data_IF_325819425919
#
_entry.id   IF_325819425919
#
_cell.length_a   1.000
_cell.length_b   1.000
_cell.length_c   1.000
_cell.angle_alpha   90.00
_cell.angle_beta   90.00
_cell.angle_gamma   90.00
#
_symmetry.space_group_name_H-M   'P 1'
#
loop_
_entity.id
_entity.type
_entity.pdbx_description
1 polymer ?
#
# COMPACT_ATOMS: atom_id res chain seq x y z
N UNK A 1 11.15 -15.87 -21.70
CA UNK A 1 11.23 -16.99 -21.19
C UNK A 1 10.76 -17.00 -19.30
N UNK A 2 10.06 -17.71 -19.02
CA UNK A 2 8.93 -17.91 -17.83
C UNK A 2 10.34 -18.22 -16.87
N UNK A 3 10.04 -18.19 -15.37
CA UNK A 3 11.08 -18.58 -14.22
C UNK A 3 9.21 -19.57 -13.44
N UNK A 4 9.34 -20.43 -13.08
CA UNK A 4 8.11 -20.58 -11.97
C UNK A 4 9.13 -20.87 -10.50
N UNK A 5 8.65 -20.37 -9.67
CA UNK A 5 9.31 -19.88 -7.83
C UNK A 5 7.78 -20.44 -6.94
N UNK A 6 8.27 -21.80 -6.53
CA UNK A 6 7.83 -22.33 -5.16
C UNK A 6 8.32 -21.84 -4.23
N UNK A 7 7.40 -21.65 -3.40
CA UNK A 7 7.88 -21.11 -2.07
C UNK A 7 6.80 -21.80 -0.77
N UNK A 8 8.06 -22.69 0.18
CA UNK A 8 6.76 -23.49 0.70
C UNK A 8 7.01 -22.34 2.26
N UNK A 9 5.32 -22.30 2.53
CA UNK A 9 5.03 -21.67 3.73
C UNK A 9 5.31 -21.75 4.98
N UNK A 10 4.83 -21.15 5.63
CA UNK A 10 5.01 -20.76 7.08
C UNK A 10 3.85 -21.96 7.69
N UNK A 11 3.95 -22.46 8.51
CA UNK A 11 3.03 -23.35 9.34
C UNK A 11 1.88 -22.86 9.46
N UNK A 12 1.95 -21.44 10.47
CA UNK A 12 0.95 -20.76 10.91
C UNK A 12 0.04 -20.14 9.73
N UNK A 13 0.66 -19.83 8.77
CA UNK A 13 -0.27 -19.06 7.91
C UNK A 13 -0.78 -20.41 6.74
N UNK A 14 -0.07 -21.43 6.81
CA UNK A 14 -0.95 -22.71 6.05
C UNK A 14 -2.14 -23.26 7.48
N UNK A 15 -1.97 -22.90 8.29
CA UNK A 15 -3.28 -23.59 9.60
C UNK A 15 -4.54 -22.42 8.90
N UNK A 16 -3.72 -21.42 8.85
CA UNK A 16 -4.89 -19.93 8.65
C UNK A 16 -5.46 -20.41 7.36
N UNK A 17 -4.85 -20.70 6.10
CA UNK A 17 -5.32 -21.50 5.05
C UNK A 17 -6.49 -22.29 5.01
N UNK A 18 -6.08 -23.47 5.73
CA UNK A 18 -6.87 -24.98 5.98
C UNK A 18 -8.05 -24.37 6.63
N UNK A 19 -8.04 -23.66 7.72
CA UNK A 19 -9.36 -23.21 8.69
C UNK A 19 -9.86 -22.51 7.73
N UNK A 20 -10.10 -21.21 7.01
CA UNK A 20 -10.46 -20.21 6.20
C UNK A 20 -11.74 -21.78 4.98
N UNK A 21 -10.51 -22.34 4.48
CA UNK A 21 -11.04 -23.50 3.28
C UNK A 21 -11.98 -24.40 3.80
N UNK A 22 -11.75 -24.67 4.95
CA UNK A 22 -12.91 -25.72 5.78
C UNK A 22 -14.16 -24.99 6.06
N UNK A 23 -14.33 -24.01 6.86
CA UNK A 23 -15.05 -23.12 7.00
C UNK A 23 -15.72 -22.47 5.99
N UNK A 24 -15.67 -22.36 4.53
CA UNK A 24 -15.67 -21.77 3.34
C UNK A 24 -16.74 -23.33 2.76
N UNK A 25 -16.42 -24.52 2.76
CA UNK A 25 -16.48 -25.83 2.76
C UNK A 25 -18.09 -25.92 3.62
N UNK A 26 -17.74 -25.65 4.83
CA UNK A 26 -18.75 -25.90 5.73
C UNK A 26 -20.36 -25.25 5.12
N UNK A 27 -19.89 -23.31 5.13
CA UNK A 27 -20.89 -22.51 4.72
C UNK A 27 -21.45 -22.94 3.12
N UNK A 28 -20.78 -23.91 2.28
CA UNK A 28 -21.49 -24.39 1.24
C UNK A 28 -21.82 -25.47 0.67
N UNK A 29 -21.77 -26.20 2.29
CA UNK A 29 -22.36 -28.04 2.18
C UNK A 29 -21.31 -29.10 1.24
N UNK A 30 -20.21 -28.00 1.38
CA UNK A 30 -19.22 -29.20 0.63
C UNK A 30 -18.42 -30.16 1.40
N UNK A 31 -17.90 -31.33 0.82
CA UNK A 31 -17.08 -32.29 1.43
C UNK A 31 -15.65 -31.75 2.01
N UNK A 32 -15.49 -32.62 2.77
CA UNK A 32 -14.43 -32.27 3.45
C UNK A 32 -12.76 -31.89 2.64
N UNK A 33 -11.46 -31.30 2.95
CA UNK A 33 -10.82 -31.33 2.14
C UNK A 33 -9.91 -32.36 1.74
N UNK A 34 -9.29 -32.74 0.46
CA UNK A 34 -8.80 -33.47 0.14
C UNK A 34 -7.31 -33.19 1.09
N UNK A 35 -6.46 -34.53 0.58
CA UNK A 35 -5.04 -34.49 1.00
C UNK A 35 -4.18 -33.63 0.30
N UNK A 36 -4.51 -33.68 -1.10
CA UNK A 36 -3.72 -32.88 -2.47
C UNK A 36 -4.23 -31.69 -1.85
N UNK A 37 -5.57 -31.52 -1.66
CA UNK A 37 -5.69 -29.90 -1.27
C UNK A 37 -4.93 -29.26 -0.10
N UNK A 38 -4.76 -29.68 0.60
CA UNK A 38 -3.40 -29.88 2.08
C UNK A 38 -2.43 -29.37 1.83
N UNK A 39 -1.80 -30.85 1.00
CA UNK A 39 -0.67 -30.69 0.75
C UNK A 39 -0.07 -29.36 -0.09
N UNK A 40 -1.21 -28.86 -1.10
CA UNK A 40 -0.74 -27.50 -2.01
C UNK A 40 -1.13 -26.27 -1.33
N UNK A 41 -1.73 -26.45 -0.25
CA UNK A 41 -1.61 -25.35 0.79
C UNK A 41 -0.73 -24.76 1.66
N UNK A 42 0.20 -25.72 1.78
CA UNK A 42 2.13 -25.28 1.90
C UNK A 42 2.70 -24.88 0.75
N UNK A 43 2.62 -24.77 -0.49
CA UNK A 43 2.61 -24.29 -1.54
C UNK A 43 1.99 -22.82 -1.71
N UNK A 44 2.89 -22.26 -2.46
CA UNK A 44 2.58 -20.35 -3.22
C UNK A 44 3.88 -20.38 -4.62
N UNK A 45 3.12 -20.60 -6.02
CA UNK A 45 3.74 -20.52 -6.88
C UNK A 45 4.02 -19.09 -7.47
N UNK A 46 4.90 -19.06 -7.92
CA UNK A 46 4.97 -17.59 -8.29
C UNK A 46 5.94 -17.99 -9.99
N UNK A 47 4.94 -16.94 -11.00
CA UNK A 47 5.08 -16.91 -12.42
C UNK A 47 5.98 -15.56 -12.69
N UNK A 48 7.04 -15.42 -12.55
CA UNK A 48 7.92 -14.63 -13.23
C UNK A 48 9.13 -14.29 -14.63
N UNK A 49 8.54 -12.76 -15.56
CA UNK A 49 9.66 -13.50 -16.33
C UNK A 49 11.08 -12.50 -16.51
N UNK A 50 11.41 -12.26 -14.81
CA UNK A 50 12.19 -11.78 -13.98
C UNK A 50 13.59 -12.52 -13.75
N UNK A 51 14.66 -11.92 -14.36
CA UNK A 51 15.91 -13.13 -13.70
C UNK A 51 16.55 -13.09 -11.96
N UNK A 52 17.12 -13.96 -12.05
CA UNK A 52 17.35 -14.31 -10.58
C UNK A 52 18.32 -13.11 -10.22
N UNK A 53 18.96 -12.65 -10.41
CA UNK A 53 20.34 -11.43 -10.22
C UNK A 53 18.99 -10.61 -10.39
N UNK A 54 17.70 -9.98 -10.85
CA UNK A 54 16.93 -8.88 -10.66
C UNK A 54 16.15 -9.13 -9.33
N UNK A 55 15.69 -10.70 -9.11
CA UNK A 55 14.80 -11.08 -8.22
C UNK A 55 15.12 -11.95 -7.72
N UNK A 56 15.94 -12.11 -6.63
CA UNK A 56 16.40 -13.56 -5.99
C UNK A 56 15.14 -13.90 -5.20
N UNK A 57 14.97 -15.62 -5.59
CA UNK A 57 13.98 -16.56 -4.80
C UNK A 57 13.77 -16.15 -3.48
N UNK A 58 14.60 -15.89 -2.59
CA UNK A 58 14.50 -15.72 -0.98
C UNK A 58 13.50 -14.33 -1.23
N UNK A 59 13.87 -13.29 -1.91
CA UNK A 59 12.94 -11.89 -1.64
C UNK A 59 11.51 -12.03 -2.46
N UNK A 60 11.02 -13.09 -3.17
CA UNK A 60 9.63 -12.71 -4.28
C UNK A 60 8.73 -12.59 -3.06
N UNK A 61 9.09 -13.47 -2.12
CA UNK A 61 7.47 -13.89 -1.15
C UNK A 61 7.20 -12.17 -0.57
N UNK A 62 8.57 -12.24 -0.41
CA UNK A 62 8.53 -10.67 0.66
C UNK A 62 7.88 -9.50 -0.35
N UNK A 63 8.23 -9.15 -1.34
CA UNK A 63 8.17 -8.66 -2.88
C UNK A 63 6.67 -8.48 -2.90
N UNK A 64 6.09 -10.03 -3.05
CA UNK A 64 4.42 -10.16 -3.58
C UNK A 64 3.75 -9.69 -2.35
N UNK A 65 4.00 -9.79 -1.39
CA UNK A 65 3.29 -8.84 -0.30
C UNK A 65 3.48 -7.31 -0.39
N UNK A 66 3.78 -6.88 -0.86
CA UNK A 66 3.49 -5.67 -1.41
C UNK A 66 2.71 -5.15 -2.16
N UNK A 67 2.04 -6.60 -2.75
CA UNK A 67 1.07 -6.43 -3.87
C UNK A 67 -0.03 -5.47 -3.24
N UNK A 68 -0.53 -5.70 -2.09
CA UNK A 68 -1.74 -4.70 -1.65
C UNK A 68 -1.34 -3.61 -1.61
N UNK A 69 0.07 -3.27 -1.34
CA UNK A 69 -0.21 -1.68 -1.77
C UNK A 69 -0.28 -1.14 -2.78
N UNK A 70 -0.56 -1.33 -3.84
CA UNK A 70 -1.25 -1.13 -4.93
C UNK A 70 -2.81 -1.31 -4.88
N UNK A 71 -3.18 -2.11 -5.05
CA UNK A 71 -4.62 -2.09 -4.22
C UNK A 71 -5.07 -0.95 -2.83
N UNK A 72 -4.31 -0.45 -2.10
CA UNK A 72 -4.66 0.38 -1.29
C UNK A 72 -4.16 1.85 -1.94
N UNK A 73 -3.27 2.01 -2.42
CA UNK A 73 -3.13 2.96 -3.27
C UNK A 73 -4.08 3.67 -4.49
N UNK A 74 -4.91 2.33 -5.30
CA UNK A 74 -6.19 2.82 -5.76
C UNK A 74 -7.48 2.66 -4.95
N UNK A 75 -7.38 2.39 -3.71
CA UNK A 75 -8.47 2.70 -2.75
C UNK A 75 -8.62 4.25 -2.26
N UNK A 76 -7.18 4.66 -2.10
CA UNK A 76 -7.09 5.51 -1.65
C UNK A 76 -7.16 6.84 -3.08
N UNK A 77 -6.88 6.34 -4.09
CA UNK A 77 -7.43 7.50 -5.41
C UNK A 77 -8.55 7.82 -5.27
N UNK A 78 -9.79 6.35 -5.23
CA UNK A 78 -11.06 6.11 -5.84
C UNK A 78 -11.91 6.80 -4.32
N UNK A 79 -11.54 6.27 -3.43
CA UNK A 79 -12.23 6.75 -2.21
C UNK A 79 -11.66 7.69 -1.43
N UNK A 80 -10.72 8.69 -1.74
CA UNK A 80 -10.25 10.14 -1.28
C UNK A 80 -10.25 11.05 -2.09
N UNK A 81 -10.06 10.50 -2.99
CA UNK A 81 -9.49 11.63 -4.40
C UNK A 81 -10.56 11.28 -5.72
N UNK A 82 -11.88 10.51 -5.63
CA UNK A 82 -12.50 10.56 -6.32
C UNK A 82 -12.47 10.55 -7.51
N UNK A 83 -11.56 9.58 -8.16
CA UNK A 83 -10.63 9.61 -9.37
C UNK A 83 -11.74 9.11 -10.51
N UNK A 84 -12.52 8.43 -10.07
CA UNK A 84 -13.29 7.94 -10.77
C UNK A 84 -14.89 8.48 -11.03
N UNK A 85 -15.30 9.57 -10.13
CA UNK A 85 -16.46 10.79 -10.04
C UNK A 85 -16.11 11.79 -10.63
N UNK A 86 -16.62 11.88 -12.23
CA UNK A 86 -16.62 12.44 -13.34
C UNK A 86 -17.49 12.98 -13.68
N UNK A 87 -17.83 14.54 -13.74
CA UNK A 87 -19.15 15.13 -14.30
C UNK A 87 -19.02 15.31 -15.79
N UNK A 88 -20.22 14.83 -16.67
CA UNK A 88 -20.27 15.11 -17.90
C UNK A 88 -19.81 16.27 -18.42
N UNK A 89 -19.02 16.52 -19.20
CA UNK A 89 -18.32 17.16 -19.59
C UNK A 89 -17.43 17.44 -20.90
N UNK A 90 -17.39 18.68 -21.65
CA UNK A 90 -16.53 18.28 -22.76
C UNK A 90 -15.15 17.89 -22.72
N UNK A 91 -14.42 16.86 -23.96
CA UNK A 91 -13.49 16.29 -23.69
C UNK A 91 -12.37 17.21 -22.56
N UNK A 92 -11.81 18.17 -23.66
CA UNK A 92 -11.09 18.67 -22.89
C UNK A 92 -10.63 19.17 -21.49
N UNK A 93 -12.35 19.50 -21.04
CA UNK A 93 -12.61 19.77 -19.66
C UNK A 93 -12.08 18.30 -18.93
N UNK A 94 -12.80 17.64 -19.02
CA UNK A 94 -12.50 16.25 -18.43
C UNK A 94 -11.02 16.14 -18.58
N UNK A 95 -9.74 15.98 -19.37
CA UNK A 95 -8.90 15.88 -19.57
C UNK A 95 -8.09 16.88 -18.68
N UNK A 96 -8.24 18.16 -18.36
CA UNK A 96 -7.70 18.61 -17.65
C UNK A 96 -8.08 18.44 -15.95
N UNK A 97 -9.49 17.92 -16.10
CA UNK A 97 -9.67 17.66 -14.35
C UNK A 97 -9.14 16.30 -14.00
N UNK A 98 -8.72 15.37 -14.74
CA UNK A 98 -8.26 14.12 -14.64
C UNK A 98 -6.79 14.15 -14.21
N UNK A 99 -5.96 15.54 -15.51
CA UNK A 99 -4.60 15.79 -14.89
C UNK A 99 -4.31 16.54 -13.72
N UNK A 100 -5.75 16.91 -13.29
CA UNK A 100 -5.10 17.79 -11.91
C UNK A 100 -5.28 17.35 -10.80
N UNK A 101 -6.16 16.25 -10.86
CA UNK A 101 -6.49 14.97 -9.58
C UNK A 101 -5.12 14.07 -9.77
N UNK A 102 -4.48 13.88 -10.78
CA UNK A 102 -3.41 13.01 -10.82
C UNK A 102 -1.86 13.65 -10.32
N UNK A 103 -2.06 15.16 -10.82
CA UNK A 103 -1.07 15.79 -9.82
C UNK A 103 -1.45 15.94 -8.70
N UNK A 104 -2.36 16.58 -8.29
CA UNK A 104 -2.63 15.98 -6.50
C UNK A 104 -2.38 14.98 -5.83
N UNK A 105 -2.86 13.63 -6.35
CA UNK A 105 -1.95 12.53 -5.85
C UNK A 105 -0.92 12.34 -6.17
N UNK A 106 0.13 12.37 -6.95
CA UNK A 106 1.36 12.27 -7.16
C UNK A 106 2.20 13.07 -5.86
N UNK A 107 1.78 14.23 -5.67
CA UNK A 107 2.68 15.42 -4.66
C UNK A 107 1.71 14.76 -3.01
N UNK A 108 0.68 14.17 -3.39
CA UNK A 108 -0.08 13.96 -1.99
C UNK A 108 0.92 12.87 -1.65
N UNK A 109 1.36 11.81 -2.58
CA UNK A 109 2.27 10.50 -2.51
C UNK A 109 3.73 10.83 -2.17
N UNK A 110 3.92 12.27 -2.87
CA UNK A 110 5.48 12.25 -2.39
C UNK A 110 5.62 13.16 -1.16
N UNK A 111 4.48 13.67 -0.44
CA UNK A 111 4.62 14.26 0.80
C UNK A 111 4.49 13.52 1.99
N UNK A 112 3.49 12.46 1.60
CA UNK A 112 3.13 11.41 2.72
C UNK A 112 4.49 10.26 2.67
N UNK A 113 5.01 10.20 1.67
CA UNK A 113 5.80 9.08 1.75
C UNK A 113 7.09 9.25 2.49
N UNK A 114 7.74 10.67 2.10
CA UNK A 114 8.82 11.59 2.61
C UNK A 114 8.34 11.57 4.22
N UNK A 115 7.25 11.80 5.21
CA UNK A 115 6.52 11.49 6.24
C UNK A 115 7.03 10.59 6.98
N UNK A 116 6.51 9.59 6.13
CA UNK A 116 6.80 7.93 6.36
C UNK A 116 7.91 7.76 6.68
N UNK A 117 8.79 8.15 5.69
CA UNK A 117 10.43 7.78 5.96
C UNK A 117 11.40 8.42 7.13
N UNK A 118 10.64 9.66 7.01
CA UNK A 118 11.22 10.47 8.37
C UNK A 118 10.77 9.66 9.30
N UNK A 119 10.08 9.58 9.75
CA UNK A 119 9.01 8.93 10.99
C UNK A 119 9.57 7.74 11.58
N UNK A 120 9.64 7.04 10.51
CA UNK A 120 10.52 5.46 9.89
C UNK A 120 12.28 5.62 10.56
N UNK A 121 12.72 6.47 9.90
CA UNK A 121 14.24 6.42 10.49
C UNK A 121 14.56 7.40 11.93
N UNK A 122 13.71 8.35 11.58
CA UNK A 122 14.06 9.03 13.36
C UNK A 122 13.29 8.42 14.80
N UNK A 123 12.15 7.96 14.46
CA UNK A 123 11.42 7.32 15.39
C UNK A 123 10.95 5.86 15.38
N UNK A 124 11.76 5.38 14.58
CA UNK A 124 11.01 3.71 14.35
C UNK A 124 9.48 3.47 14.08
N UNK A 125 8.61 4.47 14.04
CA UNK A 125 7.36 4.30 13.95
C UNK A 125 6.66 4.46 12.19
N UNK A 126 5.68 3.34 12.25
CA UNK A 126 5.15 3.21 10.72
C UNK A 126 4.19 4.22 10.78
N UNK A 127 3.97 4.80 9.32
CA UNK A 127 3.20 5.60 9.11
C UNK A 127 1.59 4.86 8.74
N UNK A 128 0.20 5.06 8.82
CA UNK A 128 -0.75 4.76 7.66
C UNK A 128 -0.61 5.49 6.77
N UNK A 129 -0.48 4.78 5.58
CA UNK A 129 -0.52 6.20 4.32
C UNK A 129 -2.52 6.39 3.65
N UNK A 130 -2.97 5.01 4.53
CA UNK A 130 -4.61 5.70 4.26
C UNK A 130 -5.21 6.91 5.32
N UNK A 131 -4.60 6.89 6.74
CA UNK A 131 -5.10 7.48 7.52
C UNK A 131 -4.28 8.82 7.34
N UNK A 132 -3.16 9.47 6.65
CA UNK A 132 -2.56 10.18 6.34
C UNK A 132 -2.87 11.09 5.01
N UNK A 133 -3.12 10.57 4.05
CA UNK A 133 -3.34 10.46 2.61
C UNK A 133 -5.01 11.31 3.13
N UNK A 134 -6.21 10.53 3.72
CA UNK A 134 -7.17 11.27 4.16
C UNK A 134 -7.34 12.85 5.05
N UNK A 135 -6.07 12.36 5.77
CA UNK A 135 -5.99 13.99 6.66
C UNK A 135 -5.45 14.84 5.54
N UNK A 136 -4.53 14.62 4.62
CA UNK A 136 -3.91 15.64 3.62
C UNK A 136 -4.95 16.03 2.73
N UNK A 137 -5.89 15.46 2.32
CA UNK A 137 -7.20 15.22 1.40
C UNK A 137 -8.45 16.39 1.86
N UNK A 138 -8.43 15.97 3.03
CA UNK A 138 -9.95 16.09 3.83
C UNK A 138 -9.34 17.65 4.70
N UNK A 139 -8.26 17.94 5.28
CA UNK A 139 -8.03 18.65 5.84
C UNK A 139 -6.95 19.41 6.29
N UNK A 140 -6.01 19.57 4.75
CA UNK A 140 -4.71 20.23 4.61
C UNK A 140 -5.07 20.43 3.06
N UNK A 141 -5.95 20.16 2.12
CA UNK A 141 -5.68 20.38 1.00
C UNK A 141 -6.01 22.26 0.92
N UNK A 142 -6.87 22.91 1.71
CA UNK A 142 -6.30 24.46 1.50
C UNK A 142 -4.91 24.86 1.83
N UNK A 143 -4.53 24.23 3.16
CA UNK A 143 -2.98 24.89 3.01
C UNK A 143 -2.14 24.15 2.04
N UNK A 144 -2.51 23.34 1.47
CA UNK A 144 -1.43 22.79 0.35
C UNK A 144 -1.56 24.14 -0.99
N UNK A 145 -3.30 24.37 -1.27
CA UNK A 145 -3.51 25.10 -2.17
C UNK A 145 -2.64 26.69 -1.28
N UNK A 146 -2.59 26.87 -0.08
CA UNK A 146 -1.85 28.36 -0.01
C UNK A 146 -0.41 27.99 -0.17
N UNK A 147 0.27 27.00 -0.43
CA UNK A 147 1.35 26.70 -0.22
C UNK A 147 2.30 27.10 -1.83
N UNK A 148 0.97 26.30 -2.26
CA UNK A 148 1.58 26.22 -3.86
C UNK A 148 1.18 26.95 -5.01
N UNK A 149 -0.31 28.10 -4.98
CA UNK A 149 -0.64 28.51 -5.57
C UNK A 149 -0.74 29.74 -5.21
N UNK A 150 -1.37 30.25 -3.85
CA UNK A 150 -1.60 31.27 -3.37
C UNK A 150 0.26 31.80 -2.83
N UNK A 151 1.16 31.40 -2.78
CA UNK A 151 2.19 31.62 -2.03
C UNK A 151 2.28 31.91 -0.35
N UNK A 152 1.26 32.23 0.27
CA UNK A 152 1.06 32.88 1.75
C UNK A 152 1.53 31.71 2.52
N UNK A 153 1.63 30.94 2.55
CA UNK A 153 2.29 29.84 3.02
C UNK A 153 3.34 29.17 3.12
N UNK A 154 4.43 29.13 3.47
CA UNK A 154 5.88 28.44 3.09
C UNK A 154 5.69 26.78 3.28
N UNK A 155 6.56 26.17 2.65
CA UNK A 155 6.16 24.48 2.32
C UNK A 155 7.00 23.80 3.65
N UNK A 156 7.81 24.83 3.56
CA UNK A 156 8.53 23.98 5.27
C UNK A 156 7.40 24.09 6.65
N UNK A 157 7.04 25.47 6.65
CA UNK A 157 5.63 25.39 7.76
C UNK A 157 4.85 23.93 7.59
N UNK A 158 4.21 24.22 6.69
CA UNK A 158 3.33 22.68 5.91
C UNK A 158 3.86 21.63 6.19
N UNK A 159 5.09 21.29 5.95
CA UNK A 159 5.72 20.01 6.24
C UNK A 159 5.76 19.84 7.74
N UNK A 160 6.15 20.64 8.46
CA UNK A 160 6.52 20.47 9.89
C UNK A 160 5.04 20.35 10.52
N UNK A 161 3.79 21.57 10.26
CA UNK A 161 2.47 20.96 10.82
C UNK A 161 1.80 19.79 10.85
N UNK A 162 2.16 19.46 9.17
CA UNK A 162 1.40 17.76 8.73
C UNK A 162 2.61 16.69 9.13
N UNK A 163 3.69 17.02 9.72
CA UNK A 163 4.52 16.05 10.15
C UNK A 163 3.91 15.45 11.38
N UNK A 164 3.96 16.94 12.35
CA UNK A 164 3.37 16.72 13.51
C UNK A 164 1.40 16.25 13.84
N UNK A 165 1.03 16.34 12.92
CA UNK A 165 -0.68 15.77 13.00
C UNK A 165 -0.35 14.71 12.64
N UNK A 166 0.87 14.04 11.97
CA UNK A 166 0.82 12.57 11.14
C UNK A 166 1.26 11.55 12.57
N UNK A 167 2.48 12.45 13.10
CA UNK A 167 2.91 11.24 14.48
C UNK A 167 2.13 11.32 15.60
N UNK A 168 0.95 12.01 15.76
CA UNK A 168 -0.08 11.80 16.38
C UNK A 168 -1.32 10.60 16.08
N UNK A 169 -1.53 10.88 14.78
CA UNK A 169 -3.11 10.80 13.91
C UNK A 169 -3.28 9.60 13.15
N UNK A 170 -1.64 9.20 12.87
CA UNK A 170 -1.74 8.63 11.38
C UNK A 170 -1.01 7.03 11.57
N UNK A 171 -0.07 6.93 12.62
CA UNK A 171 0.73 5.97 13.61
C UNK A 171 0.11 4.52 12.63
N UNK A 172 0.35 3.40 11.90
CA UNK A 172 -0.32 2.37 11.93
C UNK A 172 0.57 1.46 13.36
N UNK A 173 -0.36 0.79 13.46
CA UNK A 173 -0.48 -0.71 14.27
C UNK A 173 0.25 -1.51 14.18
N UNK A 174 1.47 -2.07 14.39
CA UNK A 174 2.43 -3.03 14.20
C UNK A 174 1.89 -4.48 14.54
N UNK A 175 1.60 -5.41 13.66
CA UNK A 175 1.28 -6.78 14.23
C UNK A 175 2.38 -7.00 14.68
N UNK A 176 2.28 -8.21 15.61
CA UNK A 176 3.64 -8.66 16.23
C UNK A 176 4.21 -9.59 15.55
N UNK A 177 5.74 -9.41 15.31
CA UNK A 177 6.37 -10.38 14.42
C UNK A 177 6.29 -10.33 13.01
N UNK A 178 5.36 -9.09 12.40
CA UNK A 178 5.22 -9.01 11.04
C UNK A 178 5.97 -7.66 10.61
N UNK A 179 6.88 -7.60 9.57
CA UNK A 179 7.44 -6.52 8.62
C UNK A 179 5.91 -5.59 7.99
N UNK A 180 6.42 -4.20 8.75
CA UNK A 180 5.82 -3.24 7.79
C UNK A 180 5.79 -3.12 6.29
N UNK A 181 4.74 -2.78 5.84
CA UNK A 181 4.92 -2.34 4.14
C UNK A 181 6.23 -1.56 3.67
N UNK A 182 6.82 -0.46 4.64
CA UNK A 182 7.81 0.60 4.84
C UNK A 182 8.97 -0.36 4.94
N UNK A 183 8.70 -1.14 6.06
CA UNK A 183 10.08 -1.65 6.31
C UNK A 183 10.22 -2.38 5.34
N UNK A 184 9.69 -3.46 4.55
CA UNK A 184 9.82 -4.47 3.48
C UNK A 184 10.27 -3.26 2.31
N UNK A 185 10.32 -2.38 1.94
CA UNK A 185 9.79 -1.40 1.11
C UNK A 185 11.78 -1.39 1.19
N UNK A 186 12.02 -0.33 2.43
CA UNK A 186 13.36 -0.01 2.94
C UNK A 186 14.42 -1.25 3.15
N UNK A 187 14.06 -2.49 2.96
CA UNK A 187 15.16 -3.65 3.09
C UNK A 187 15.45 -4.10 1.76
N UNK A 188 14.53 -3.67 1.05
CA UNK A 188 14.61 -3.86 -0.68
C UNK A 188 15.68 -2.78 -1.00
N UNK A 189 15.77 -2.04 -0.61
CA UNK A 189 16.74 -0.36 -1.09
C UNK A 189 17.54 -0.61 -0.72
N UNK A 190 18.43 -1.55 -0.27
CA UNK A 190 19.97 -1.45 0.27
C UNK A 190 20.70 -2.04 -0.75
N UNK A 191 20.87 -1.19 -1.55
CA UNK A 191 21.62 -1.63 -2.77
C UNK A 191 21.74 0.04 -3.29
#
# INVERSE_FOLDING_TARGET
KARLIIHRLPDDEVAKRIRKARNNNKKKGRKALSKEYVARAYLNLFITNTDSATIPTKVVWNLYRLRWQIELAFKIWKSLCDIEKVKKVKRHRLECYIYAKLILIMLGWRIVYKIAKNLFVLEGEALSFYKSFKTLISSKIDALRAVFLSGTRRLDDFVRDFYRVSRVNHLLEKKRGKPTSLELLLSCSID
#
